data_IF_585662806021
#
_entry.id   IF_585662806021
#
_cell.length_a   1.000
_cell.length_b   1.000
_cell.length_c   1.000
_cell.angle_alpha   90.00
_cell.angle_beta   90.00
_cell.angle_gamma   90.00
#
_symmetry.space_group_name_H-M   'P 1'
#
loop_
_entity.id
_entity.type
_entity.pdbx_description
1 polymer ?
#
# COMPACT_ATOMS: atom_id res chain seq x y z
N UNK A 1 35.19 0.06 9.17
CA UNK A 1 34.27 0.71 8.44
C UNK A 1 33.24 0.48 8.60
N UNK A 2 32.36 1.54 8.57
CA UNK A 2 31.09 1.46 8.93
C UNK A 2 29.70 1.32 8.41
N UNK A 3 28.48 0.21 8.42
CA UNK A 3 27.74 0.33 7.45
C UNK A 3 26.67 1.27 7.33
N UNK A 4 26.52 2.30 6.71
CA UNK A 4 25.50 3.25 6.44
C UNK A 4 23.63 3.30 6.56
N UNK A 5 23.78 1.54 6.48
CA UNK A 5 22.28 1.38 7.04
C UNK A 5 22.42 0.85 8.56
N UNK A 6 22.86 0.08 8.92
CA UNK A 6 23.04 -0.59 10.26
C UNK A 6 23.66 0.98 11.19
N UNK A 7 23.97 2.03 10.61
CA UNK A 7 23.85 3.05 11.91
C UNK A 7 22.78 4.03 11.83
N UNK A 8 21.85 4.16 11.35
CA UNK A 8 20.50 4.67 11.43
C UNK A 8 19.69 4.20 12.81
N UNK A 9 20.13 2.74 12.77
CA UNK A 9 19.01 1.94 13.84
C UNK A 9 19.87 2.37 15.00
N UNK A 10 21.59 2.43 15.49
CA UNK A 10 21.72 2.69 16.38
C UNK A 10 21.60 3.63 17.41
N UNK A 11 21.25 4.72 17.01
CA UNK A 11 20.81 5.89 17.30
C UNK A 11 18.94 5.20 18.58
N UNK A 12 18.43 4.43 17.97
CA UNK A 12 17.38 3.92 18.41
C UNK A 12 17.91 2.91 19.90
N UNK A 13 17.64 3.08 20.48
CA UNK A 13 17.88 2.27 21.93
C UNK A 13 17.79 1.15 22.00
N UNK A 14 17.51 0.43 20.74
CA UNK A 14 17.30 -1.30 20.74
C UNK A 14 18.32 -2.16 20.19
N UNK A 15 19.72 -2.14 20.90
CA UNK A 15 21.04 -2.87 21.00
C UNK A 15 20.73 -4.12 20.61
N UNK A 16 19.50 -4.98 20.88
CA UNK A 16 19.62 -6.42 20.65
C UNK A 16 18.77 -6.56 18.82
N UNK A 17 18.57 -5.22 18.23
CA UNK A 17 18.40 -5.93 16.80
C UNK A 17 19.30 -5.91 16.39
N UNK A 18 21.01 -5.10 16.63
CA UNK A 18 22.05 -5.32 16.01
C UNK A 18 22.72 -6.65 15.41
N UNK A 19 22.81 -7.81 15.89
CA UNK A 19 23.35 -9.30 15.65
C UNK A 19 23.17 -9.06 14.09
N UNK A 20 22.00 -8.69 13.66
CA UNK A 20 22.57 -8.85 11.91
C UNK A 20 23.60 -8.68 11.39
N UNK A 21 24.97 -7.64 11.62
CA UNK A 21 25.90 -7.09 11.23
C UNK A 21 27.30 -7.57 11.36
N UNK A 22 27.28 -8.81 12.07
CA UNK A 22 28.55 -9.47 12.77
C UNK A 22 29.10 -10.74 12.31
N UNK A 23 28.79 -11.24 11.44
CA UNK A 23 28.90 -12.68 11.20
C UNK A 23 29.52 -13.15 9.75
N UNK A 24 29.20 -12.02 8.83
CA UNK A 24 29.60 -12.02 7.40
C UNK A 24 30.65 -11.75 6.55
N UNK A 25 31.77 -11.70 6.53
CA UNK A 25 32.76 -11.36 6.25
C UNK A 25 32.98 -11.13 4.42
N UNK A 26 32.14 -11.74 4.16
CA UNK A 26 32.37 -11.49 2.21
C UNK A 26 31.80 -10.17 1.87
N UNK A 27 32.81 -9.60 1.65
CA UNK A 27 32.70 -8.08 1.08
C UNK A 27 33.01 -7.68 -0.22
N UNK A 28 31.47 -8.11 -0.94
CA UNK A 28 31.87 -7.67 -2.44
C UNK A 28 30.83 -6.91 -3.27
N UNK A 29 30.50 -5.73 -2.85
CA UNK A 29 29.72 -4.42 -3.61
C UNK A 29 30.45 -3.42 -4.13
N UNK A 30 31.32 -3.36 -5.05
CA UNK A 30 31.82 -2.26 -5.68
C UNK A 30 30.87 -1.32 -6.04
N UNK A 31 30.70 -0.31 -5.20
CA UNK A 31 30.09 1.02 -4.99
C UNK A 31 29.97 1.63 -6.18
N UNK A 32 28.66 2.40 -6.62
CA UNK A 32 29.04 3.18 -7.60
C UNK A 32 29.70 4.30 -7.47
N UNK A 33 30.59 5.21 -7.96
CA UNK A 33 31.45 6.27 -7.40
C UNK A 33 30.79 7.30 -6.51
N UNK A 34 31.21 7.31 -5.02
CA UNK A 34 30.51 8.43 -4.26
C UNK A 34 29.48 7.71 -3.47
N UNK A 35 29.25 6.13 -3.43
CA UNK A 35 28.33 5.41 -2.14
C UNK A 35 28.88 4.68 -1.41
N UNK A 36 28.52 4.69 -0.25
CA UNK A 36 29.07 3.84 1.14
C UNK A 36 29.35 2.88 0.66
N UNK A 37 29.72 1.97 1.27
CA UNK A 37 29.79 0.61 1.51
C UNK A 37 28.68 0.11 2.49
N UNK A 38 28.02 -1.28 1.79
CA UNK A 38 27.23 -1.73 2.52
C UNK A 38 27.13 -3.01 3.10
N UNK A 39 26.99 -3.89 4.07
CA UNK A 39 26.88 -5.09 4.24
C UNK A 39 25.77 -5.63 2.96
N UNK A 40 26.31 -7.14 2.60
CA UNK A 40 25.27 -7.67 1.78
C UNK A 40 23.80 -7.80 2.29
N UNK A 41 23.88 -8.38 3.46
CA UNK A 41 22.55 -8.59 4.49
C UNK A 41 22.00 -7.53 4.93
N UNK A 42 22.64 -6.47 4.44
CA UNK A 42 22.09 -5.16 4.59
C UNK A 42 20.75 -4.44 3.70
N UNK A 43 21.88 -4.78 2.26
CA UNK A 43 21.58 -4.30 1.16
C UNK A 43 20.13 -5.32 1.07
N UNK A 44 20.93 -6.94 1.39
CA UNK A 44 19.79 -8.06 0.48
C UNK A 44 18.41 -7.38 1.29
N UNK A 45 17.92 -7.16 2.89
CA UNK A 45 16.96 -6.75 3.59
C UNK A 45 16.54 -5.32 2.81
N UNK A 46 16.84 -4.35 2.76
CA UNK A 46 16.43 -3.42 2.19
C UNK A 46 15.94 -3.73 0.97
N UNK A 47 16.46 -4.30 -0.03
CA UNK A 47 15.82 -4.77 -1.60
C UNK A 47 14.54 -5.46 -1.37
N UNK A 48 14.39 -6.58 0.09
CA UNK A 48 13.41 -6.89 0.03
C UNK A 48 12.09 -6.23 0.86
N UNK A 49 12.90 -4.88 1.37
CA UNK A 49 11.79 -4.31 1.87
C UNK A 49 11.00 -3.46 0.67
N UNK A 50 11.86 -2.85 -0.20
CA UNK A 50 11.54 -1.98 -1.32
C UNK A 50 10.50 -2.94 -1.83
N UNK A 51 10.47 -4.01 -2.41
CA UNK A 51 10.02 -4.69 -3.19
C UNK A 51 8.68 -5.20 -2.83
N UNK A 52 8.58 -5.70 -1.39
CA UNK A 52 7.54 -5.69 -0.30
C UNK A 52 6.43 -4.47 0.06
N UNK A 53 7.14 -3.37 -0.56
CA UNK A 53 6.46 -2.18 -0.28
C UNK A 53 5.99 -1.55 -2.15
N UNK A 54 6.45 -2.52 -3.18
CA UNK A 54 6.21 -2.38 -4.11
C UNK A 54 7.41 -1.39 -5.38
N UNK A 55 8.25 -1.46 -4.91
CA UNK A 55 9.02 -0.43 -5.40
C UNK A 55 9.87 -1.20 -6.35
N UNK A 56 9.16 -0.91 -7.55
CA UNK A 56 10.01 -1.29 -8.87
C UNK A 56 10.32 -0.46 -9.83
N UNK A 57 11.72 -0.62 -10.63
CA UNK A 57 12.71 -1.10 -10.31
C UNK A 57 13.58 -0.70 -8.82
N UNK A 58 14.12 -1.98 -8.56
CA UNK A 58 14.65 -1.49 -6.84
C UNK A 58 15.95 -0.30 -7.36
N UNK A 59 16.12 0.61 -6.58
CA UNK A 59 17.44 2.12 -6.05
C UNK A 59 17.93 1.56 -5.30
N UNK A 60 18.99 2.06 -5.44
CA UNK A 60 20.28 2.20 -4.03
C UNK A 60 19.84 3.05 -3.32
N UNK A 61 20.38 2.67 -1.92
CA UNK A 61 19.52 3.71 -0.78
C UNK A 61 20.30 4.58 -0.60
N UNK A 62 21.48 5.46 -0.76
CA UNK A 62 21.84 6.39 -0.80
C UNK A 62 22.00 7.60 -2.23
N UNK A 63 22.39 7.12 -3.47
CA UNK A 63 22.57 7.78 -4.37
C UNK A 63 20.77 7.72 -5.14
N UNK A 64 19.86 7.16 -4.85
CA UNK A 64 18.48 6.62 -5.38
C UNK A 64 19.00 5.81 -7.44
N UNK A 65 20.12 5.66 -7.76
CA UNK A 65 20.08 5.51 -8.48
C UNK A 65 19.64 3.83 -8.58
N UNK A 66 18.99 3.57 -10.04
CA UNK A 66 18.43 2.31 -10.55
C UNK A 66 19.13 1.59 -10.55
N UNK A 67 18.95 -0.09 -9.78
CA UNK A 67 19.61 -1.37 -9.99
C UNK A 67 19.08 -2.19 -10.84
N UNK A 68 20.53 -2.52 -11.56
CA UNK A 68 20.13 -3.25 -12.38
C UNK A 68 19.53 -4.89 -11.64
N UNK A 69 18.99 -5.43 -12.63
CA UNK A 69 18.98 -6.93 -12.36
C UNK A 69 19.86 -7.79 -11.72
N UNK A 70 20.78 -7.40 -12.32
CA UNK A 70 22.41 -8.42 -11.92
C UNK A 70 22.93 -7.98 -10.62
N UNK A 71 22.47 -6.70 -10.13
CA UNK A 71 23.72 -5.57 -9.46
C UNK A 71 22.68 -6.44 -7.61
N UNK A 72 20.98 -6.27 -7.93
CA UNK A 72 20.47 -7.19 -7.15
C UNK A 72 20.38 -8.68 -6.98
N UNK A 73 20.63 -9.25 -7.63
CA UNK A 73 20.37 -10.45 -7.49
C UNK A 73 21.84 -11.06 -6.73
N UNK A 74 22.91 -10.27 -7.18
CA UNK A 74 24.38 -10.26 -6.73
C UNK A 74 24.51 -9.98 -5.45
N UNK A 75 23.28 -9.47 -4.67
CA UNK A 75 23.50 -9.06 -3.27
C UNK A 75 22.47 -9.44 -2.59
N UNK A 76 21.90 -10.65 -2.91
CA UNK A 76 20.16 -11.34 -2.37
C UNK A 76 21.21 -12.78 -2.37
N UNK A 77 20.83 -13.47 -0.91
CA UNK A 77 20.54 -14.96 -1.11
C UNK A 77 20.07 -15.79 -1.93
N UNK A 78 19.94 -16.66 -1.99
CA UNK A 78 19.40 -17.74 -3.33
C UNK A 78 17.68 -17.40 -2.79
N UNK A 79 17.35 -17.99 -1.66
CA UNK A 79 15.87 -17.57 -0.47
C UNK A 79 15.40 -16.63 -1.26
N UNK A 80 16.01 -15.60 -1.06
CA UNK A 80 16.00 -14.05 -0.85
C UNK A 80 15.59 -13.63 -2.57
N UNK A 81 16.47 -14.08 -3.49
CA UNK A 81 16.03 -13.72 -4.86
C UNK A 81 15.17 -14.75 -5.36
N UNK A 82 14.53 -15.62 -4.93
CA UNK A 82 13.54 -16.02 -5.20
C UNK A 82 11.89 -15.38 -4.75
N UNK A 83 12.16 -14.60 -3.32
CA UNK A 83 10.95 -14.09 -2.81
C UNK A 83 10.73 -12.78 -3.41
N UNK A 84 11.97 -12.24 -4.44
CA UNK A 84 12.50 -10.90 -4.70
C UNK A 84 11.92 -10.90 -6.02
N UNK A 85 11.85 -12.00 -6.56
CA UNK A 85 11.86 -12.59 -8.76
C UNK A 85 9.92 -12.88 -8.11
N UNK A 86 9.44 -13.68 -7.27
CA UNK A 86 7.81 -13.12 -7.24
C UNK A 86 7.20 -12.31 -6.65
N UNK A 87 7.69 -11.05 -6.00
CA UNK A 87 7.45 -10.20 -5.70
C UNK A 87 6.97 -8.81 -6.91
N UNK A 88 8.28 -8.98 -7.45
CA UNK A 88 8.57 -8.56 -9.37
C UNK A 88 7.47 -8.97 -10.37
N UNK A 89 7.07 -10.38 -10.61
CA UNK A 89 6.20 -11.10 -10.83
C UNK A 89 4.80 -10.60 -11.05
N UNK A 90 4.60 -10.57 -9.41
CA UNK A 90 3.37 -10.19 -8.90
C UNK A 90 3.29 -8.03 -9.63
N UNK A 91 4.33 -7.70 -8.88
CA UNK A 91 4.33 -6.11 -9.53
C UNK A 91 4.42 -5.96 -11.02
N UNK A 92 4.26 -6.41 -11.79
CA UNK A 92 4.24 -6.57 -13.44
C UNK A 92 2.94 -7.04 -13.77
N UNK A 93 2.16 -7.95 -13.01
CA UNK A 93 0.81 -8.35 -13.27
C UNK A 93 -0.20 -7.17 -12.63
N UNK A 94 0.25 -6.74 -11.44
CA UNK A 94 -0.57 -5.60 -11.04
C UNK A 94 -0.51 -4.29 -11.89
N UNK A 95 0.63 -4.19 -12.70
CA UNK A 95 0.73 -3.16 -13.59
C UNK A 95 0.56 -3.04 -14.49
N UNK A 96 0.59 -4.36 -15.49
CA UNK A 96 0.13 -4.96 -16.48
C UNK A 96 -1.47 -4.80 -16.44
N UNK A 97 -2.12 -5.11 -15.80
CA UNK A 97 -3.75 -5.20 -15.15
C UNK A 97 -4.32 -3.51 -15.14
N UNK A 98 -3.76 -2.96 -14.73
CA UNK A 98 -3.99 -1.58 -14.33
C UNK A 98 -3.83 -0.97 -15.83
N UNK A 99 -2.74 -1.32 -16.51
CA UNK A 99 -2.44 -0.71 -18.11
C UNK A 99 -3.86 -1.51 -19.16
N UNK A 100 -3.68 -2.21 -18.84
CA UNK A 100 -4.82 -3.33 -20.37
C UNK A 100 -5.81 -3.02 -19.45
N UNK A 101 -6.66 -2.55 -18.53
CA UNK A 101 -8.14 -1.52 -18.65
C UNK A 101 -8.69 -0.61 -18.63
N UNK A 102 -9.34 -0.57 -19.99
CA UNK A 102 -9.83 1.08 -20.58
C UNK A 102 -10.15 2.07 -19.72
N UNK A 103 -9.72 3.27 -19.87
CA UNK A 103 -9.79 4.62 -19.12
C UNK A 103 -11.07 4.30 -18.59
N UNK A 104 -12.47 4.13 -19.33
CA UNK A 104 -13.45 3.43 -18.95
C UNK A 104 -13.91 2.58 -17.88
N UNK A 105 -13.19 1.65 -17.93
CA UNK A 105 -13.16 0.59 -17.01
C UNK A 105 -12.69 0.82 -15.32
N UNK A 106 -11.64 1.90 -15.59
CA UNK A 106 -10.86 2.46 -14.43
C UNK A 106 -11.45 2.97 -13.56
N UNK A 107 -12.41 4.07 -14.14
CA UNK A 107 -12.90 4.76 -13.87
C UNK A 107 -14.27 4.32 -13.08
N UNK A 108 -14.82 3.76 -13.44
CA UNK A 108 -16.05 3.13 -13.37
C UNK A 108 -15.77 2.10 -11.84
N UNK A 109 -14.59 1.17 -12.19
CA UNK A 109 -14.07 0.04 -10.81
C UNK A 109 -13.43 1.33 -9.61
N UNK A 110 -13.24 2.59 -10.26
CA UNK A 110 -12.94 3.28 -8.76
C UNK A 110 -14.07 4.00 -8.67
N UNK A 111 -14.82 4.32 -9.53
CA UNK A 111 -16.17 4.95 -8.60
C UNK A 111 -17.09 3.97 -7.88
N UNK A 112 -17.20 2.39 -8.35
CA UNK A 112 -17.77 1.87 -7.40
C UNK A 112 -17.12 1.08 -6.12
N UNK A 113 -15.82 1.42 -5.85
CA UNK A 113 -15.28 1.21 -4.84
C UNK A 113 -15.05 2.26 -4.12
N UNK A 114 -15.28 3.52 -4.63
CA UNK A 114 -15.36 4.54 -4.03
C UNK A 114 -16.75 4.75 -3.29
N UNK A 115 -17.96 4.56 -4.05
CA UNK A 115 -19.21 4.48 -3.67
C UNK A 115 -19.24 3.43 -2.27
N UNK A 116 -18.68 2.41 -2.48
CA UNK A 116 -18.40 1.45 -1.54
C UNK A 116 -18.30 1.91 -0.15
N UNK A 117 -17.30 2.76 -0.61
CA UNK A 117 -16.52 3.97 1.24
C UNK A 117 -17.67 4.23 1.47
N UNK A 118 -18.90 5.08 0.63
CA UNK A 118 -19.73 5.65 1.01
C UNK A 118 -19.20 7.17 0.64
N UNK A 119 -18.71 7.33 -0.58
CA UNK A 119 -17.76 8.41 -1.06
C UNK A 119 -18.84 9.03 -2.36
N UNK A 120 -19.02 10.05 -3.12
CA UNK A 120 -19.70 10.21 -3.93
C UNK A 120 -19.36 11.38 -4.41
N UNK A 121 -19.24 11.88 -5.89
CA UNK A 121 -18.27 12.79 -7.24
C UNK A 121 -19.57 13.89 -6.89
N UNK A 122 -18.94 14.87 -7.43
CA UNK A 122 -19.24 16.24 -7.16
C UNK A 122 -19.93 16.12 -8.73
N UNK A 123 -20.79 16.86 -9.01
CA UNK A 123 -21.57 16.65 -10.56
C UNK A 123 -21.07 17.88 -10.80
N UNK A 124 -20.43 18.98 -10.53
CA UNK A 124 -19.77 19.84 -11.20
C UNK A 124 -17.75 19.63 -11.32
N UNK A 125 -17.53 19.56 -10.60
CA UNK A 125 -16.00 19.40 -10.41
C UNK A 125 -15.60 17.42 -10.38
N UNK A 126 -16.18 16.99 -10.27
CA UNK A 126 -15.93 15.20 -10.10
C UNK A 126 -15.20 14.96 -9.32
N UNK A 127 -14.87 15.84 -7.99
CA UNK A 127 -14.06 15.42 -6.78
C UNK A 127 -15.27 14.56 -6.05
N UNK A 128 -14.29 13.30 -5.81
CA UNK A 128 -14.93 12.73 -4.59
C UNK A 128 -15.00 13.45 -2.99
N UNK A 129 -16.40 13.21 -2.78
CA UNK A 129 -16.90 14.06 -1.28
C UNK A 129 -17.40 12.60 -0.37
N UNK A 130 -16.87 12.47 0.50
CA UNK A 130 -17.36 11.97 1.59
C UNK A 130 -18.11 12.60 2.61
N UNK A 131 -19.47 11.59 3.11
CA UNK A 131 -20.28 11.98 4.06
C UNK A 131 -19.86 11.54 5.35
N UNK A 132 -19.46 12.44 6.17
CA UNK A 132 -19.45 11.92 7.91
C UNK A 132 -19.97 11.23 7.85
N UNK A 133 -19.81 9.79 8.88
CA UNK A 133 -20.41 8.54 9.31
C UNK A 133 -21.18 9.34 10.47
N UNK A 134 -22.71 8.94 10.11
CA UNK A 134 -24.02 9.35 11.37
C UNK A 134 -23.64 8.77 12.52
N UNK A 135 -22.73 9.60 13.15
CA UNK A 135 -23.24 9.46 14.72
C UNK A 135 -24.38 9.65 15.61
N UNK A 136 -25.10 10.19 16.23
CA UNK A 136 -26.19 10.09 17.13
C UNK A 136 -26.89 11.31 16.07
N UNK A 137 -26.08 11.81 15.38
CA UNK A 137 -27.01 12.87 14.23
C UNK A 137 -27.12 12.10 12.66
N UNK A 138 -28.50 11.80 12.28
CA UNK A 138 -28.08 11.38 10.70
C UNK A 138 -27.45 12.69 9.95
N UNK A 139 -26.37 12.47 9.10
CA UNK A 139 -26.10 13.15 8.64
C UNK A 139 -26.73 14.06 7.64
N UNK A 140 -26.44 15.50 7.33
CA UNK A 140 -27.38 16.17 5.99
C UNK A 140 -26.71 15.47 4.71
N UNK A 141 -27.79 15.37 3.91
CA UNK A 141 -27.72 15.05 2.59
C UNK A 141 -27.46 16.34 1.49
N UNK A 142 -27.31 17.75 2.19
CA UNK A 142 -27.47 18.48 1.22
C UNK A 142 -26.34 19.22 1.69
N UNK A 143 -25.24 18.54 0.68
CA UNK A 143 -23.71 18.70 0.55
C UNK A 143 -22.91 20.00 -0.09
N UNK A 144 -22.31 21.10 -0.08
CA UNK A 144 -21.60 21.86 -0.69
C UNK A 144 -20.45 21.41 -1.37
N UNK A 145 -20.10 21.11 -2.23
CA UNK A 145 -18.56 20.96 -2.79
C UNK A 145 -17.61 22.61 -2.67
N UNK A 146 -16.29 22.06 -2.34
CA UNK A 146 -15.02 23.07 -2.13
C UNK A 146 -15.04 24.18 -3.50
N UNK A 147 -15.60 23.51 -4.75
CA UNK A 147 -15.99 23.80 -5.87
C UNK A 147 -17.18 25.18 -5.95
N UNK A 148 -17.84 25.26 -4.65
CA UNK A 148 -19.35 25.91 -4.58
C UNK A 148 -20.59 24.85 -5.07
N UNK A 149 -20.71 23.83 -5.26
CA UNK A 149 -21.61 23.40 -6.24
C UNK A 149 -22.20 22.42 -5.03
N UNK A 150 -23.65 22.82 -5.11
CA UNK A 150 -24.51 22.39 -3.90
C UNK A 150 -25.11 21.18 -4.98
N UNK A 151 -25.79 20.13 -3.68
CA UNK A 151 -26.32 18.85 -4.65
C UNK A 151 -27.09 17.98 -3.19
N UNK A 152 -27.84 17.22 -3.45
CA UNK A 152 -28.08 15.95 -2.76
C UNK A 152 -27.04 14.82 -2.76
N UNK A 153 -26.50 14.39 -1.29
CA UNK A 153 -25.96 13.42 -1.94
C UNK A 153 -26.33 11.97 -1.57
N UNK A 154 -27.13 11.56 -1.49
CA UNK A 154 -28.70 10.33 -1.45
C UNK A 154 -28.88 10.30 -3.23
N UNK A 155 -29.07 11.44 -3.99
CA UNK A 155 -29.40 11.64 -5.11
C UNK A 155 -29.25 11.89 -6.25
N UNK A 156 -27.72 12.78 -5.81
CA UNK A 156 -26.87 13.12 -7.01
C UNK A 156 -27.86 14.92 -7.14
N UNK A 157 -28.77 15.02 -6.80
CA UNK A 157 -29.76 16.12 -7.54
C UNK A 157 -29.03 17.60 -7.35
N UNK A 158 -28.42 18.26 -8.10
CA UNK A 158 -28.55 20.05 -8.38
C UNK A 158 -29.19 20.72 -7.46
N UNK A 159 -28.45 21.53 -6.35
CA UNK A 159 -29.27 21.81 -5.54
C UNK A 159 -30.49 21.27 -4.55
N UNK A 160 -29.90 19.97 -4.35
CA UNK A 160 -31.19 19.32 -3.86
C UNK A 160 -32.37 19.31 -3.64
N UNK A 161 -32.56 19.60 -5.04
CA UNK A 161 -34.33 19.69 -5.52
C UNK A 161 -34.64 18.89 -5.48
N UNK A 162 -34.70 17.85 -4.24
CA UNK A 162 -35.57 16.75 -4.57
C UNK A 162 -35.86 16.89 -3.35
N UNK A 163 -37.13 15.51 -2.64
CA UNK A 163 -37.16 14.88 -1.65
C UNK A 163 -36.81 14.58 -0.49
N UNK A 164 -35.07 14.16 -0.65
CA UNK A 164 -34.80 13.16 -0.23
C UNK A 164 -33.72 14.11 1.23
N UNK A 165 -34.43 15.25 1.65
CA UNK A 165 -33.69 15.98 2.48
C UNK A 165 -34.77 17.18 2.86
N UNK A 166 -35.13 16.27 4.61
CA UNK A 166 -35.58 17.48 5.27
C UNK A 166 -35.49 18.71 5.97
N UNK A 167 -35.47 19.57 5.80
CA UNK A 167 -35.90 20.93 6.81
C UNK A 167 -35.02 21.51 7.05
N UNK A 168 -33.69 21.92 6.42
CA UNK A 168 -32.54 22.82 6.64
C UNK A 168 -31.70 23.41 4.75
N UNK A 169 -31.23 24.43 5.58
CA UNK A 169 -30.38 24.97 3.90
C UNK A 169 -29.22 24.04 3.59
N UNK A 170 -28.75 24.55 2.67
CA UNK A 170 -26.78 24.43 2.32
C UNK A 170 -26.20 25.25 3.19
N UNK A 171 -25.29 24.85 3.68
CA UNK A 171 -24.27 25.43 3.94
C UNK A 171 -23.63 26.55 3.20
N UNK A 172 -23.63 28.17 3.37
CA UNK A 172 -22.91 29.07 2.84
C UNK A 172 -21.97 28.80 1.80
N UNK A 173 -22.03 29.62 0.23
CA UNK A 173 -21.04 29.16 -0.26
C UNK A 173 -19.75 29.77 0.34
N UNK A 174 -19.52 31.02 0.51
CA UNK A 174 -18.47 31.96 1.05
C UNK A 174 -17.70 31.43 2.16
N UNK A 175 -18.10 30.82 3.23
CA UNK A 175 -17.93 30.12 4.33
C UNK A 175 -17.25 28.79 3.80
N UNK A 176 -17.57 27.54 2.97
CA UNK A 176 -17.36 26.69 2.48
C UNK A 176 -15.61 27.15 1.66
N UNK A 177 -15.97 28.61 0.58
CA UNK A 177 -14.78 28.54 -0.25
C UNK A 177 -13.56 29.20 1.18
N UNK A 178 -14.01 29.76 2.37
CA UNK A 178 -13.14 30.61 3.36
C UNK A 178 -13.14 28.92 4.31
N UNK A 179 -12.97 27.89 4.20
CA UNK A 179 -12.20 26.48 4.71
C UNK A 179 -12.83 26.64 5.89
N UNK A 180 -14.78 27.19 6.02
CA UNK A 180 -14.66 27.19 7.74
C UNK A 180 -14.41 28.03 8.79
N UNK A 181 -13.38 29.07 7.65
CA UNK A 181 -12.57 29.96 9.46
C UNK A 181 -13.51 30.69 10.37
N UNK A 182 -14.72 30.55 9.74
CA UNK A 182 -15.86 31.61 10.49
C UNK A 182 -16.45 30.49 11.69
N UNK A 183 -16.48 29.39 11.58
CA UNK A 183 -16.92 28.47 12.11
C UNK A 183 -15.37 27.81 13.39
N UNK A 184 -15.52 28.85 14.51
CA UNK A 184 -14.55 28.54 15.08
C UNK A 184 -14.96 28.22 16.42
N UNK A 185 -14.93 26.76 16.11
CA UNK A 185 -15.88 25.65 16.92
C UNK A 185 -14.88 25.70 18.41
N UNK A 186 -13.82 26.52 18.62
CA UNK A 186 -13.19 26.76 20.08
C UNK A 186 -14.12 27.45 21.17
N UNK A 187 -15.21 28.32 20.64
CA UNK A 187 -15.88 28.65 21.79
C UNK A 187 -17.15 28.07 21.84
N UNK A 188 -17.29 26.97 21.70
CA UNK A 188 -19.00 26.03 21.61
C UNK A 188 -18.28 24.05 22.01
N UNK A 189 -17.44 24.14 22.70
CA UNK A 189 -16.93 23.13 22.72
C UNK A 189 -16.85 22.95 24.64
N UNK A 190 -17.84 23.18 25.58
CA UNK A 190 -17.49 22.78 26.99
C UNK A 190 -17.30 21.55 27.49
N UNK A 191 -15.41 21.16 27.02
CA UNK A 191 -14.71 20.87 27.91
C UNK A 191 -13.73 21.88 28.23
N UNK A 192 -14.83 22.62 29.23
CA UNK A 192 -13.48 22.85 30.32
C UNK A 192 -13.26 21.77 30.97
N UNK A 193 -11.93 21.31 30.51
CA UNK A 193 -11.52 20.45 30.92
C UNK A 193 -11.50 20.75 32.53
N UNK A 194 -12.56 20.64 33.37
CA UNK A 194 -12.17 20.78 35.17
C UNK A 194 -10.89 19.88 35.33
N UNK A 195 -10.22 20.68 35.48
CA UNK A 195 -8.88 20.45 36.12
C UNK A 195 -9.32 19.93 37.86
N UNK A 196 -9.39 18.71 37.91
CA UNK A 196 -9.36 17.82 38.89
C UNK A 196 -7.35 17.95 39.24
N UNK A 197 -7.67 18.80 40.10
CA UNK A 197 -6.86 19.10 40.82
C UNK A 197 -5.94 18.16 41.48
N UNK A 198 -5.16 17.25 40.95
CA UNK A 198 -4.64 15.94 41.56
C UNK A 198 -4.14 16.10 43.25
N UNK A 199 -4.93 15.56 44.13
CA UNK A 199 -4.58 15.76 45.50
C UNK A 199 -3.22 14.50 45.46
N UNK A 200 -2.12 15.46 45.32
CA UNK A 200 -1.14 14.67 46.38
C UNK A 200 -0.55 13.71 46.99
N UNK A 201 0.27 13.09 46.04
CA UNK A 201 1.56 12.16 46.86
C UNK A 201 1.24 11.32 47.98
N UNK A 202 0.97 10.00 47.58
CA UNK A 202 1.26 9.28 48.54
C UNK A 202 2.16 7.55 47.89
N UNK A 203 3.11 7.82 48.58
CA UNK A 203 3.83 6.35 48.43
C UNK A 203 3.56 5.09 48.42
N UNK A 204 4.23 4.73 47.03
CA UNK A 204 3.87 3.27 46.79
C UNK A 204 4.78 2.52 47.73
N UNK A 205 4.48 0.97 48.60
CA UNK A 205 4.91 0.15 49.06
C UNK A 205 4.76 -1.50 48.30
N UNK A 206 5.66 -1.99 48.17
CA UNK A 206 5.61 -2.93 47.12
C UNK A 206 4.98 -4.26 48.36
N UNK A 207 3.54 -4.59 47.78
CA UNK A 207 2.81 -6.05 47.94
C UNK A 207 2.95 -6.63 47.23
N UNK A 208 3.53 -8.05 47.72
CA UNK A 208 3.58 -9.25 46.43
C UNK A 208 1.65 -9.87 46.55
N UNK A 209 1.79 -10.61 46.05
CA UNK A 209 1.18 -11.65 45.83
C UNK A 209 -0.36 -11.78 45.57
N UNK A 210 -1.44 -11.93 44.19
CA UNK A 210 -2.36 -12.62 44.15
C UNK A 210 -2.53 -12.93 42.75
N UNK A 211 -2.60 -14.70 43.09
CA UNK A 211 -3.47 -15.64 42.00
C UNK A 211 -5.10 -15.44 41.80
N UNK A 212 -5.67 -14.90 40.90
CA UNK A 212 -6.82 -15.87 40.58
C UNK A 212 -8.60 -14.52 39.95
N UNK A 213 -8.42 -14.73 38.91
CA UNK A 213 -9.96 -15.19 38.57
C UNK A 213 -9.96 -15.03 37.56
N UNK A 214 -10.95 -16.16 36.90
CA UNK A 214 -11.65 -15.96 35.59
C UNK A 214 -12.65 -15.08 35.68
N UNK A 215 -12.78 -14.61 34.93
CA UNK A 215 -13.60 -13.44 34.01
C UNK A 215 -14.52 -14.27 33.13
N UNK A 216 -15.40 -14.33 33.58
CA UNK A 216 -16.73 -14.91 32.24
C UNK A 216 -17.18 -13.63 31.53
N UNK A 217 -16.79 -13.98 30.25
CA UNK A 217 -17.31 -13.65 29.03
C UNK A 217 -18.80 -13.56 28.60
N UNK A 218 -19.33 -12.23 28.36
CA UNK A 218 -21.13 -12.18 28.33
C UNK A 218 -20.81 -12.85 26.93
N UNK A 219 -22.10 -13.16 27.26
CA UNK A 219 -22.40 -13.74 25.96
C UNK A 219 -23.09 -13.09 24.72
N UNK A 220 -22.39 -12.37 24.03
CA UNK A 220 -22.88 -11.75 22.58
C UNK A 220 -24.28 -12.33 22.02
N UNK A 221 -25.23 -11.16 22.03
CA UNK A 221 -26.38 -11.28 21.72
C UNK A 221 -26.04 -11.35 20.31
N UNK A 222 -26.90 -12.05 19.56
CA UNK A 222 -26.68 -12.34 18.04
C UNK A 222 -27.69 -11.03 17.35
N UNK A 223 -26.48 -10.43 16.32
CA UNK A 223 -26.98 -9.13 16.08
C UNK A 223 -28.16 -9.86 14.71
N UNK A 224 -29.74 -10.09 14.20
CA UNK A 224 -30.23 -10.05 13.78
C UNK A 224 -29.88 -9.49 12.19
N UNK A 225 -29.68 -10.50 11.22
CA UNK A 225 -29.02 -10.21 9.83
C UNK A 225 -30.11 -9.56 9.14
N UNK A 226 -29.40 -8.19 8.48
CA UNK A 226 -29.93 -7.37 7.53
C UNK A 226 -30.95 -7.57 6.53
N UNK A 227 -31.92 -7.33 6.23
CA UNK A 227 -32.76 -7.98 5.06
C UNK A 227 -31.94 -7.51 3.49
N UNK A 228 -31.59 -8.14 2.81
CA UNK A 228 -30.68 -7.89 1.58
C UNK A 228 -31.46 -7.09 0.80
N UNK A 229 -31.00 -5.86 0.52
CA UNK A 229 -31.22 -4.93 -0.95
C UNK A 229 -32.22 -5.59 -1.91
N UNK A 230 -32.97 -5.43 -2.60
CA UNK A 230 -33.66 -5.81 -4.04
C UNK A 230 -32.20 -5.29 -4.64
N UNK A 231 -32.15 -6.39 -5.84
CA UNK A 231 -31.34 -6.06 -6.91
C UNK A 231 -31.96 -5.23 -7.76
N UNK A 232 -30.67 -4.27 -8.57
CA UNK A 232 -31.48 -2.66 -9.16
C UNK A 232 -32.00 -3.66 -10.74
N UNK A 233 -32.97 -3.09 -11.16
CA UNK A 233 -33.37 -3.41 -12.28
C UNK A 233 -33.50 -3.22 -13.49
N UNK A 234 -32.61 -3.80 -14.68
CA UNK A 234 -31.96 -3.55 -15.50
C UNK A 234 -31.87 -2.20 -16.62
N UNK A 235 -31.58 -1.26 -16.69
CA UNK A 235 -31.86 -0.34 -17.41
C UNK A 235 -32.07 -0.58 -18.36
N UNK A 236 -32.69 -0.45 -19.55
CA UNK A 236 -33.31 -0.47 -20.98
C UNK A 236 -31.81 -0.01 -21.88
N UNK A 237 -31.55 -0.79 -23.24
CA UNK A 237 -31.04 -0.76 -23.78
C UNK A 237 -30.86 0.49 -24.84
N UNK A 238 -29.60 1.78 -24.54
CA UNK A 238 -29.43 2.89 -25.27
C UNK A 238 -29.29 2.76 -26.95
N UNK A 239 -29.73 3.63 -27.36
CA UNK A 239 -30.16 3.81 -29.19
C UNK A 239 -28.69 4.20 -30.15
N UNK A 240 -28.18 3.06 -30.68
CA UNK A 240 -26.98 2.75 -31.55
C UNK A 240 -26.67 4.24 -31.89
N UNK A 241 -25.14 4.80 -31.92
CA UNK A 241 -24.63 5.69 -32.71
C UNK A 241 -24.45 5.68 -34.11
N UNK A 242 -25.61 6.99 -34.52
CA UNK A 242 -25.49 7.05 -36.19
C UNK A 242 -23.89 7.06 -36.77
N UNK A 243 -23.46 5.69 -37.67
CA UNK A 243 -22.30 6.03 -37.87
C UNK A 243 -22.47 6.55 -39.38
N UNK A 244 -21.65 7.75 -38.97
CA UNK A 244 -21.67 8.66 -40.64
C UNK A 244 -20.39 9.46 -40.46
N UNK A 245 -19.02 8.99 -40.84
CA UNK A 245 -17.40 9.86 -40.89
C UNK A 245 -16.56 9.34 -41.50
N UNK A 246 -16.34 10.11 -42.64
CA UNK A 246 -15.16 9.69 -43.36
C UNK A 246 -13.55 9.21 -42.78
N UNK A 247 -13.17 8.12 -43.45
CA UNK A 247 -11.69 7.53 -43.55
C UNK A 247 -10.72 8.64 -43.29
N UNK A 248 -9.69 9.31 -42.98
CA UNK A 248 -8.79 9.87 -43.13
C UNK A 248 -7.60 9.11 -42.77
N UNK A 249 -7.01 8.50 -44.15
CA UNK A 249 -5.82 8.03 -44.15
C UNK A 249 -4.10 8.79 -43.23
N UNK A 250 -4.09 8.30 -41.91
CA UNK A 250 -2.68 8.60 -41.54
C UNK A 250 -1.63 7.76 -41.47
N UNK A 251 -0.65 7.75 -42.31
CA UNK A 251 0.17 7.02 -42.49
C UNK A 251 1.48 7.12 -41.51
N UNK A 252 1.41 6.23 -40.10
CA UNK A 252 2.20 6.54 -38.93
C UNK A 252 3.26 5.34 -38.91
N UNK A 253 4.93 5.66 -39.12
CA UNK A 253 5.18 4.96 -38.82
C UNK A 253 5.65 3.80 -37.75
N UNK A 254 5.95 2.93 -38.06
CA UNK A 254 5.84 1.93 -36.91
C UNK A 254 7.30 1.63 -36.36
N UNK A 255 7.81 2.79 -34.98
CA UNK A 255 9.06 2.46 -34.67
C UNK A 255 8.61 1.30 -33.77
N UNK A 256 9.72 0.15 -34.06
CA UNK A 256 9.98 -0.90 -33.30
C UNK A 256 10.31 -1.08 -31.94
N UNK A 257 9.68 -1.15 -31.06
CA UNK A 257 10.05 -0.96 -29.16
C UNK A 257 10.30 -2.75 -29.25
N UNK A 258 11.22 -3.06 -29.32
CA UNK A 258 11.78 -4.48 -28.80
C UNK A 258 12.38 -4.02 -27.64
N UNK A 259 12.59 -4.19 -26.65
CA UNK A 259 13.85 -4.58 -25.66
C UNK A 259 13.36 -5.73 -24.52
N UNK A 260 12.39 -6.37 -24.54
CA UNK A 260 11.63 -7.13 -23.36
C UNK A 260 11.75 -8.63 -23.68
N UNK A 261 12.52 -8.92 -24.91
CA UNK A 261 12.31 -10.81 -24.81
C UNK A 261 13.55 -11.18 -24.28
N UNK A 262 14.82 -10.26 -24.10
CA UNK A 262 15.77 -11.12 -23.47
C UNK A 262 15.87 -11.05 -21.89
N UNK A 263 15.00 -10.52 -21.06
CA UNK A 263 14.80 -10.57 -19.67
C UNK A 263 14.31 -12.06 -19.39
N UNK A 264 13.21 -12.20 -19.97
CA UNK A 264 11.98 -13.45 -19.95
C UNK A 264 12.73 -14.86 -20.25
N UNK A 265 13.97 -14.83 -21.03
CA UNK A 265 14.88 -15.85 -21.16
C UNK A 265 15.92 -16.64 -19.96
N UNK A 266 16.04 -15.15 -19.53
CA UNK A 266 16.97 -15.20 -18.20
C UNK A 266 16.20 -16.04 -17.24
N UNK A 267 15.03 -15.54 -16.76
CA UNK A 267 14.15 -16.23 -15.61
C UNK A 267 13.61 -17.83 -16.04
N UNK A 268 13.80 -17.88 -17.23
CA UNK A 268 13.39 -19.48 -17.71
C UNK A 268 14.19 -20.14 -17.05
N UNK A 269 15.72 -19.86 -17.39
CA UNK A 269 16.79 -20.51 -17.10
C UNK A 269 17.18 -21.03 -15.49
N UNK A 270 16.88 -19.68 -14.96
CA UNK A 270 16.90 -20.17 -13.55
C UNK A 270 15.53 -20.82 -12.65
N UNK A 271 14.39 -20.73 -13.90
CA UNK A 271 13.65 -22.08 -12.95
C UNK A 271 13.64 -23.23 -13.50
N UNK A 272 14.56 -23.44 -15.05
CA UNK A 272 14.77 -25.09 -15.15
C UNK A 272 16.21 -25.02 -14.16
N UNK A 273 16.81 -24.22 -13.77
CA UNK A 273 18.00 -24.98 -13.14
C UNK A 273 17.75 -25.43 -11.78
N UNK A 274 16.87 -24.81 -11.16
CA UNK A 274 16.07 -25.23 -9.69
C UNK A 274 15.10 -26.55 -9.74
N UNK A 275 14.94 -26.59 -11.08
CA UNK A 275 14.09 -28.10 -11.23
C UNK A 275 15.13 -29.83 -11.30
N UNK A 276 16.07 -29.43 -11.36
CA UNK A 276 17.12 -30.45 -12.02
C UNK A 276 17.09 -30.93 -10.25
N UNK A 277 16.76 -32.40 -10.72
CA UNK A 277 17.03 -33.20 -9.85
C UNK A 277 18.52 -33.56 -9.11
N UNK A 278 18.70 -33.15 -7.80
CA UNK A 278 20.96 -33.12 -7.34
C UNK A 278 20.93 -34.27 -7.63
N UNK A 279 21.34 -34.95 -8.85
CA UNK A 279 22.47 -36.32 -8.61
C UNK A 279 23.62 -36.21 -7.79
N UNK A 280 23.35 -37.00 -6.59
CA UNK A 280 23.94 -37.31 -5.38
C UNK A 280 25.64 -38.35 -6.32
N UNK A 281 26.42 -36.71 -6.45
CA UNK A 281 27.92 -37.17 -6.63
C UNK A 281 28.45 -38.37 -5.44
N UNK A 282 28.50 -39.63 -5.61
CA UNK A 282 29.61 -40.53 -4.47
C UNK A 282 30.98 -39.61 -5.04
N UNK A 283 31.12 -38.86 -3.52
CA UNK A 283 32.80 -38.36 -3.63
C UNK A 283 33.49 -39.68 -3.43
N UNK A 284 34.60 -40.63 -3.97
CA UNK A 284 35.22 -41.42 -4.40
C UNK A 284 36.24 -40.81 -3.10
N UNK A 285 36.88 -41.16 -2.18
CA UNK A 285 37.48 -41.14 -0.77
C UNK A 285 38.29 -41.77 -1.66
N UNK A 286 39.80 -41.39 -1.69
CA UNK A 286 41.23 -42.16 -1.64
C UNK A 286 41.53 -42.37 -0.69
N UNK A 287 41.74 -43.70 -0.67
CA UNK A 287 42.26 -44.83 0.87
C UNK A 287 43.90 -44.11 1.49
N UNK A 288 44.25 -43.41 2.47
CA UNK A 288 45.64 -43.32 2.71
C UNK A 288 45.96 -44.46 2.94
N UNK A 289 47.31 -44.29 2.64
CA UNK A 289 48.23 -45.86 2.46
C UNK A 289 49.74 -45.54 3.53
N UNK A 290 49.52 -46.81 4.46
CA UNK A 290 49.93 -46.90 5.40
C UNK A 290 51.28 -47.08 4.85
N UNK A 291 52.28 -46.04 5.71
CA UNK A 291 54.19 -46.41 5.29
C UNK A 291 54.81 -46.67 6.69
N UNK A 292 54.97 -48.17 6.52
CA UNK A 292 56.04 -48.92 7.82
C UNK A 292 57.62 -48.56 7.44
N UNK A 293 57.52 -48.53 8.38
CA UNK A 293 59.13 -48.31 8.50
C UNK A 293 59.75 -49.64 7.87
N UNK A 294 61.22 -48.32 8.06
CA UNK A 294 62.75 -49.41 7.31
C UNK A 294 64.01 -48.67 8.00
#
# INVERSE_FOLDING_TARGET
MECGICWDEIESKDAAALTCCLEDDSWWWWPAEGCPQLHKSCLSRYLLIQAESGYFPATCPFCLRKLSVLEVFNNLQVSDALLWTRLQDRWLELREGRENRSPRERDLAEAAAMAGLGCRRCPSCGAWIEKQEAGWVTGCDKMTCRCGAQFCFACGSVNAMCSCSLGHGFLDREMVLANYEELDLFEFWPFHATSTEEPGDVHAEPGDGQTGAAQEVPEMLEVPSAPSAPAPEPSAPEPAPDRGGQAVNTQSTERSFAPQRRTHMLHRRLRAESKAPLQSSKLHLPKAGDESAS
#
